data_IF_438550445106
#
_entry.id   IF_438550445106
#
_cell.length_a   1.000
_cell.length_b   1.000
_cell.length_c   1.000
_cell.angle_alpha   90.00
_cell.angle_beta   90.00
_cell.angle_gamma   90.00
#
_symmetry.space_group_name_H-M   'P 1'
#
loop_
_entity.id
_entity.type
_entity.pdbx_description
1 polymer ?
#
# COMPACT_ATOMS: atom_id res chain seq x y z
N UNK A 1 16.55 19.85 -0.22
CA UNK A 1 15.73 19.35 0.27
C UNK A 1 15.92 17.76 1.31
N UNK A 2 15.92 17.71 2.12
CA UNK A 2 17.03 16.94 3.49
C UNK A 2 15.84 15.99 3.07
N UNK A 3 15.77 14.89 2.24
CA UNK A 3 15.06 14.14 2.55
C UNK A 3 14.84 13.23 3.61
N UNK A 4 13.77 13.59 4.39
CA UNK A 4 13.05 12.73 5.52
C UNK A 4 14.16 11.63 6.37
N UNK A 5 14.92 11.97 7.29
CA UNK A 5 16.36 10.83 7.84
C UNK A 5 15.30 10.08 8.59
N UNK A 6 13.91 9.60 8.23
CA UNK A 6 13.12 8.59 9.30
C UNK A 6 12.47 7.45 8.22
N UNK A 7 12.19 6.47 8.72
CA UNK A 7 12.13 5.37 8.00
C UNK A 7 11.25 4.62 9.35
N UNK A 8 9.47 4.41 8.49
CA UNK A 8 8.71 3.52 9.51
C UNK A 8 8.89 2.56 8.99
N UNK A 9 8.93 1.39 10.14
CA UNK A 9 8.89 0.66 9.40
C UNK A 9 8.87 -0.89 11.02
N UNK A 10 7.84 -1.50 10.67
CA UNK A 10 7.57 -2.66 11.71
C UNK A 10 8.91 -3.58 12.33
N UNK A 11 9.01 -3.97 13.73
CA UNK A 11 9.83 -4.46 14.58
C UNK A 11 10.45 -5.74 13.35
N UNK A 12 9.08 -6.42 12.83
CA UNK A 12 9.64 -7.88 11.94
C UNK A 12 10.15 -7.27 10.59
N UNK A 13 10.16 -6.18 10.40
CA UNK A 13 10.84 -5.60 8.98
C UNK A 13 12.12 -5.53 9.20
N UNK A 14 12.92 -4.39 10.55
CA UNK A 14 14.25 -3.93 11.02
C UNK A 14 14.72 -5.25 11.49
N UNK A 15 14.11 -6.25 12.08
CA UNK A 15 14.65 -7.32 11.98
C UNK A 15 15.51 -8.51 11.23
N UNK A 16 14.55 -8.06 9.59
CA UNK A 16 15.87 -8.55 8.14
C UNK A 16 16.86 -7.95 8.02
N UNK A 17 17.15 -6.47 8.63
CA UNK A 17 18.25 -6.06 8.10
C UNK A 17 19.41 -6.88 8.33
N UNK A 18 19.83 -7.16 9.60
CA UNK A 18 21.13 -7.72 9.38
C UNK A 18 20.91 -9.00 9.19
N UNK A 19 20.06 -9.93 8.82
CA UNK A 19 20.08 -11.00 8.21
C UNK A 19 20.50 -10.66 6.28
N UNK A 20 19.48 -9.66 6.24
CA UNK A 20 20.27 -9.63 4.19
C UNK A 20 21.43 -8.92 4.02
N UNK A 21 22.00 -7.94 5.43
CA UNK A 21 23.09 -7.42 5.49
C UNK A 21 24.53 -8.53 5.20
N UNK A 22 24.12 -9.32 6.24
CA UNK A 22 24.66 -10.80 5.85
C UNK A 22 25.29 -11.85 4.71
N UNK A 23 23.62 -11.38 4.49
CA UNK A 23 23.58 -12.24 2.73
C UNK A 23 23.58 -11.56 1.80
N UNK A 24 24.14 -10.03 1.78
CA UNK A 24 24.56 -9.24 1.03
C UNK A 24 26.17 -9.41 1.08
N UNK A 25 26.89 -9.21 2.06
CA UNK A 25 28.31 -9.37 2.73
C UNK A 25 28.71 -10.86 2.08
N UNK A 26 28.32 -11.63 1.62
CA UNK A 26 28.55 -13.31 1.00
C UNK A 26 28.54 -14.03 2.43
N UNK A 27 28.32 -13.88 3.64
CA UNK A 27 28.50 -14.27 4.84
C UNK A 27 27.27 -15.30 5.34
N UNK A 28 26.35 -15.30 4.41
CA UNK A 28 25.27 -16.01 4.49
C UNK A 28 24.82 -16.27 3.26
N UNK A 29 24.43 -17.96 2.36
CA UNK A 29 23.89 -17.84 1.82
C UNK A 29 22.23 -17.95 1.92
N UNK A 30 21.40 -17.23 0.13
CA UNK A 30 20.59 -16.78 0.37
C UNK A 30 18.90 -17.60 0.73
N UNK A 31 19.78 -18.99 0.52
CA UNK A 31 18.55 -20.07 1.23
C UNK A 31 18.78 -20.00 2.88
N UNK A 32 19.87 -20.10 3.35
CA UNK A 32 19.85 -19.81 4.81
C UNK A 32 19.43 -18.52 5.10
N UNK A 33 19.20 -17.68 4.49
CA UNK A 33 18.73 -16.28 5.04
C UNK A 33 17.39 -16.62 4.71
N UNK A 34 16.88 -17.38 3.73
CA UNK A 34 15.12 -17.61 3.83
C UNK A 34 14.63 -18.39 4.78
N UNK A 35 15.43 -19.39 5.37
CA UNK A 35 15.32 -20.14 6.42
C UNK A 35 15.03 -19.58 7.60
N UNK A 36 16.57 -18.52 8.26
CA UNK A 36 16.34 -17.62 9.65
C UNK A 36 14.93 -16.69 9.52
N UNK A 37 14.49 -16.14 8.12
CA UNK A 37 13.64 -15.14 8.18
C UNK A 37 12.22 -15.50 7.73
N UNK A 38 11.82 -16.79 7.70
CA UNK A 38 10.57 -17.72 6.90
C UNK A 38 10.07 -16.80 5.56
N UNK A 39 11.12 -16.57 4.59
CA UNK A 39 10.94 -16.16 3.69
C UNK A 39 11.75 -17.29 2.38
N UNK A 40 11.16 -17.27 1.28
CA UNK A 40 11.40 -17.73 -0.04
C UNK A 40 12.80 -17.49 -0.44
N UNK A 41 13.83 -18.17 -1.27
CA UNK A 41 15.21 -17.38 -1.54
C UNK A 41 14.65 -16.40 -2.83
N UNK A 42 13.31 -16.27 -3.30
CA UNK A 42 13.42 -15.28 -3.96
C UNK A 42 12.26 -14.31 -3.76
N UNK A 43 12.43 -14.18 -2.65
CA UNK A 43 11.86 -12.95 -1.91
C UNK A 43 13.05 -12.50 -0.87
N UNK A 44 14.07 -13.30 -0.76
CA UNK A 44 15.57 -12.81 0.15
C UNK A 44 16.26 -12.14 -1.10
N UNK A 45 16.23 -12.52 -2.01
CA UNK A 45 17.12 -12.04 -3.99
C UNK A 45 16.87 -10.68 -3.78
N UNK A 46 14.69 -10.44 -3.39
CA UNK A 46 14.07 -9.13 -3.84
C UNK A 46 14.35 -8.23 -3.03
N UNK A 47 15.00 -8.52 -1.19
CA UNK A 47 15.41 -7.70 -0.54
C UNK A 47 16.24 -7.10 -0.70
N UNK A 48 17.51 -7.99 -0.68
CA UNK A 48 19.35 -8.12 -0.95
C UNK A 48 19.31 -7.01 -2.11
N UNK A 49 18.87 -7.06 -3.14
CA UNK A 49 18.23 -5.65 -4.39
C UNK A 49 18.44 -4.76 -3.55
N UNK A 50 16.80 -4.55 -3.27
CA UNK A 50 16.33 -3.34 -2.54
C UNK A 50 17.27 -2.58 -1.75
N UNK A 51 17.90 -3.79 -0.34
CA UNK A 51 19.02 -3.19 0.02
C UNK A 51 20.51 -2.92 -0.52
N UNK A 52 20.58 -3.05 -1.07
CA UNK A 52 21.50 -2.56 -2.05
C UNK A 52 21.50 -0.82 -2.79
N UNK A 53 20.18 -0.93 -3.02
CA UNK A 53 19.63 0.64 -4.13
C UNK A 53 18.98 1.42 -2.78
N UNK A 54 18.38 0.87 -1.72
CA UNK A 54 17.83 2.06 -0.89
C UNK A 54 18.13 1.91 0.65
N UNK A 55 19.36 1.18 0.78
CA UNK A 55 20.03 0.43 1.91
C UNK A 55 18.82 0.14 2.95
N UNK A 56 18.72 0.51 4.47
CA UNK A 56 18.22 0.22 5.54
C UNK A 56 16.19 0.47 4.61
N UNK A 57 16.07 1.11 3.82
CA UNK A 57 14.84 2.01 3.81
C UNK A 57 14.30 0.29 2.76
N UNK A 58 14.99 -0.37 2.08
CA UNK A 58 14.92 -1.80 1.36
C UNK A 58 14.04 -2.76 2.40
N UNK A 59 13.89 -2.65 3.42
CA UNK A 59 13.87 -4.16 4.34
C UNK A 59 11.67 -3.54 4.61
N UNK A 60 11.76 -1.92 4.22
CA UNK A 60 10.39 -1.78 4.44
C UNK A 60 9.19 -1.92 3.28
N UNK A 61 8.27 -2.41 3.91
CA UNK A 61 7.02 -2.23 2.95
C UNK A 61 6.84 -1.29 2.11
N UNK A 62 6.79 -1.45 0.61
CA UNK A 62 6.52 0.03 -0.34
C UNK A 62 5.45 0.20 -0.50
N UNK A 63 4.24 -0.46 0.25
CA UNK A 63 2.95 0.22 0.35
C UNK A 63 2.97 1.03 0.97
N UNK A 64 3.77 0.98 2.73
CA UNK A 64 3.28 1.89 3.36
C UNK A 64 3.76 3.62 2.86
N UNK A 65 2.64 4.46 3.28
CA UNK A 65 1.84 5.36 3.13
C UNK A 65 1.93 5.56 1.59
N UNK A 66 1.34 4.78 1.21
CA UNK A 66 0.44 4.72 -0.52
C UNK A 66 -0.71 4.47 -0.43
N UNK A 67 -1.30 5.22 -0.76
CA UNK A 67 -2.73 5.03 -1.31
C UNK A 67 -3.31 3.57 -2.38
N UNK A 68 -4.07 2.45 -2.08
CA UNK A 68 -4.68 1.53 -2.47
C UNK A 68 -4.77 1.87 -4.11
N UNK A 69 -4.03 1.22 -5.28
CA UNK A 69 -4.04 1.35 -6.70
C UNK A 69 -5.20 1.24 -7.05
N UNK A 70 -6.21 0.70 -5.95
CA UNK A 70 -7.46 0.15 -6.46
C UNK A 70 -8.51 1.47 -5.43
N UNK A 71 -7.95 2.66 -4.67
CA UNK A 71 -8.67 3.60 -4.71
C UNK A 71 -9.26 4.38 -5.69
N UNK A 72 -10.33 4.89 -5.55
CA UNK A 72 -11.21 5.87 -6.36
C UNK A 72 -10.50 7.39 -5.91
N UNK A 73 -10.49 7.88 -6.84
CA UNK A 73 -10.09 9.18 -7.56
C UNK A 73 -10.35 10.04 -5.95
N UNK A 74 -10.11 11.08 -5.09
CA UNK A 74 -10.44 11.62 -4.62
C UNK A 74 -11.36 12.65 -4.84
N UNK A 75 -10.99 13.19 -5.88
CA UNK A 75 -12.21 14.07 -7.08
C UNK A 75 -13.61 13.70 -7.03
N UNK A 76 -13.20 12.20 -7.43
CA UNK A 76 -14.47 11.20 -8.16
C UNK A 76 -15.57 11.02 -6.95
N UNK A 77 -14.83 10.44 -5.80
CA UNK A 77 -15.33 10.16 -3.86
C UNK A 77 -16.52 11.77 -3.65
N UNK A 78 -15.62 12.91 -3.69
CA UNK A 78 -15.97 14.17 -3.12
C UNK A 78 -16.82 14.19 -4.12
N UNK A 79 -17.24 14.22 -5.71
CA UNK A 79 -17.95 15.08 -6.38
C UNK A 79 -19.08 13.87 -6.36
N UNK A 80 -19.07 12.57 -6.03
CA UNK A 80 -20.28 11.46 -5.91
C UNK A 80 -20.94 12.22 -4.74
N UNK A 81 -20.03 11.97 -3.19
CA UNK A 81 -20.86 12.64 -1.87
C UNK A 81 -21.52 13.65 -2.08
N UNK A 82 -20.90 14.99 -2.80
CA UNK A 82 -22.05 15.95 -3.10
C UNK A 82 -23.18 16.10 -3.67
N UNK A 83 -23.08 15.37 -4.89
CA UNK A 83 -24.15 15.00 -5.64
C UNK A 83 -25.07 13.88 -4.90
N UNK A 84 -24.46 13.01 -3.80
CA UNK A 84 -26.30 12.41 -3.48
C UNK A 84 -26.23 13.25 -2.03
N UNK A 85 -25.68 14.18 -1.14
CA UNK A 85 -26.28 15.44 -0.51
C UNK A 85 -27.31 16.20 -1.43
N UNK A 86 -26.77 16.61 -2.76
CA UNK A 86 -27.62 17.83 -3.19
C UNK A 86 -28.74 17.19 -3.81
N UNK A 87 -28.70 16.02 -4.47
CA UNK A 87 -29.96 15.59 -5.02
C UNK A 87 -30.74 14.01 -4.93
N UNK A 88 -29.94 13.63 -4.28
CA UNK A 88 -30.30 12.03 -3.28
C UNK A 88 -30.41 11.83 -1.96
N UNK A 89 -30.62 12.81 -1.64
CA UNK A 89 -30.15 11.99 -0.12
C UNK A 89 -31.86 11.64 0.77
N UNK A 90 -32.89 11.52 -0.21
CA UNK A 90 -33.95 11.01 0.04
C UNK A 90 -33.73 9.07 -0.41
N UNK A 91 -32.39 8.83 -1.24
CA UNK A 91 -32.15 7.82 -1.67
C UNK A 91 -31.47 7.03 -0.42
N UNK A 92 -32.44 5.63 -0.40
CA UNK A 92 -30.70 4.75 0.34
C UNK A 92 -29.69 4.88 -0.45
N UNK A 93 -28.55 4.52 -0.12
CA UNK A 93 -27.32 4.48 -0.46
C UNK A 93 -26.86 3.22 -1.81
N UNK A 94 -27.26 2.38 -1.47
CA UNK A 94 -27.37 1.99 -3.00
C UNK A 94 -28.37 2.11 -4.01
N UNK A 95 -29.65 2.53 -3.86
CA UNK A 95 -30.14 3.54 -5.03
C UNK A 95 -29.40 4.15 -5.49
N UNK A 96 -28.65 5.53 -4.54
CA UNK A 96 -27.60 6.40 -5.05
C UNK A 96 -26.61 5.93 -5.25
N UNK A 97 -26.05 4.95 -5.47
CA UNK A 97 -24.99 4.57 -6.43
C UNK A 97 -25.34 3.92 -7.69
N UNK A 98 -26.45 3.46 -8.04
CA UNK A 98 -27.11 3.07 -9.10
C UNK A 98 -26.89 4.46 -9.76
N UNK A 99 -27.99 5.81 -9.26
CA UNK A 99 -27.92 6.82 -10.12
C UNK A 99 -26.74 7.69 -10.29
N UNK A 100 -26.15 7.48 -9.36
CA UNK A 100 -24.44 8.16 -9.95
C UNK A 100 -24.01 7.80 -10.75
N UNK A 101 -23.93 6.13 -11.02
CA UNK A 101 -23.60 5.86 -12.07
C UNK A 101 -24.43 6.08 -13.56
N UNK A 102 -25.83 5.52 -13.55
CA UNK A 102 -26.60 5.79 -14.56
C UNK A 102 -26.86 7.72 -15.42
N UNK A 103 -26.57 8.21 -14.51
CA UNK A 103 -26.95 9.69 -14.77
C UNK A 103 -25.91 10.80 -14.93
N UNK A 104 -24.41 9.97 -14.47
CA UNK A 104 -23.45 11.11 -13.44
C UNK A 104 -22.68 10.31 -14.51
N UNK A 105 -22.35 9.15 -14.10
CA UNK A 105 -21.19 8.23 -15.06
C UNK A 105 -20.07 8.61 -13.51
N UNK A 106 -20.35 8.17 -12.52
CA UNK A 106 -19.77 8.41 -11.47
C UNK A 106 -20.06 7.06 -10.85
N UNK A 107 -18.98 5.62 -10.75
CA UNK A 107 -19.35 4.35 -10.02
C UNK A 107 -18.50 4.61 -9.00
N UNK A 108 -19.16 4.18 -7.79
CA UNK A 108 -18.60 4.35 -6.65
C UNK A 108 -19.51 3.21 -5.80
N UNK A 109 -19.09 2.57 -4.62
CA UNK A 109 -19.28 1.60 -4.02
C UNK A 109 -20.58 2.32 -2.78
N UNK A 110 -21.89 1.52 -2.75
CA UNK A 110 -22.54 2.01 -2.09
C UNK A 110 -22.07 2.38 -0.28
N UNK A 111 -21.02 1.74 -0.20
CA UNK A 111 -20.29 1.55 1.70
C UNK A 111 -19.37 3.67 1.19
N UNK A 112 -19.30 3.35 0.42
CA UNK A 112 -18.85 4.88 -0.28
C UNK A 112 -19.71 5.74 0.34
N UNK A 113 -21.32 5.87 -0.09
CA UNK A 113 -22.22 6.66 0.32
C UNK A 113 -21.96 6.86 1.67
N UNK A 114 -22.05 5.71 2.49
CA UNK A 114 -22.29 5.53 4.04
C UNK A 114 -21.47 6.21 4.83
N UNK A 115 -20.16 6.44 4.72
CA UNK A 115 -19.22 6.95 4.93
C UNK A 115 -17.99 6.93 5.59
#
# INVERSE_FOLDING_TARGET
MVGEDRVIMSVKELRRLPVIRQALEKKLTQKQAGELLGLTVRQVRRLIQRVRHEGARGVAHRGRGTPSNRRIPAKVKAKGLKLYETRYGDFGPTLAAEKLAERHGITISDETLRG
#
